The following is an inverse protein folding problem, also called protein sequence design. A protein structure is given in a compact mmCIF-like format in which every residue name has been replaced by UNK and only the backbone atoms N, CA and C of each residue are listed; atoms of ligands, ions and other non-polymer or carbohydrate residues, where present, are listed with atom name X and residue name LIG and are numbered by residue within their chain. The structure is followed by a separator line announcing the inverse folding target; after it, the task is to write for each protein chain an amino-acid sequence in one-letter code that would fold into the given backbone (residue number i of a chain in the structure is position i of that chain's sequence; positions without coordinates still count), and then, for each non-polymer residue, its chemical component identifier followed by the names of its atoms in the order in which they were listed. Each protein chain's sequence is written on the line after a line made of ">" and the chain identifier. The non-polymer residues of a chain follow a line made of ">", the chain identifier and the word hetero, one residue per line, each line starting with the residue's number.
data_IF_966033262990
#
_entry.id   IF_966033262990
#
_cell.length_a   1.000
_cell.length_b   1.000
_cell.length_c   1.000
_cell.angle_alpha   90.00
_cell.angle_beta   90.00
_cell.angle_gamma   90.00
#
_symmetry.space_group_name_H-M   'P 1'
#
loop_
_entity.id
_entity.type
_entity.pdbx_description
1 polymer ?
#
# COMPACT_ATOMS: atom_id res chain seq x y z
N UNK A 1 54.60 44.36 25.60
CA UNK A 1 55.12 43.01 24.83
C UNK A 1 53.88 42.01 25.77
N UNK A 2 52.83 42.17 24.26
CA UNK A 2 51.58 41.78 24.89
C UNK A 2 51.65 40.17 23.94
N UNK A 3 51.36 38.95 24.53
CA UNK A 3 50.93 37.73 23.86
C UNK A 3 49.52 37.75 24.23
N UNK A 4 49.07 37.78 22.92
CA UNK A 4 47.97 37.38 22.64
C UNK A 4 47.39 36.03 22.56
N UNK A 5 46.66 35.25 23.02
CA UNK A 5 46.39 34.03 23.08
C UNK A 5 45.01 33.68 21.96
N UNK A 6 45.01 32.83 21.05
CA UNK A 6 44.08 32.84 20.25
C UNK A 6 43.22 31.70 21.66
N UNK A 7 42.29 31.60 21.88
CA UNK A 7 40.91 30.92 22.00
C UNK A 7 40.59 30.20 20.72
N UNK A 8 40.81 29.01 20.14
CA UNK A 8 39.66 28.21 19.36
C UNK A 8 38.70 27.47 19.52
N UNK A 9 38.21 28.31 19.61
CA UNK A 9 36.50 28.12 19.91
C UNK A 9 36.07 26.25 18.82
N UNK A 10 36.24 25.30 19.02
CA UNK A 10 35.37 24.14 18.72
C UNK A 10 34.13 24.25 18.79
N UNK A 11 33.52 24.70 17.41
CA UNK A 11 31.98 24.13 17.63
C UNK A 11 31.64 23.12 16.60
N UNK A 12 31.42 22.23 17.69
CA UNK A 12 31.10 20.39 17.11
C UNK A 12 29.81 20.74 16.53
N UNK A 13 29.50 20.75 15.44
CA UNK A 13 27.88 20.75 15.44
C UNK A 13 27.67 19.12 14.85
N UNK A 14 26.58 18.45 16.07
CA UNK A 14 26.10 17.57 16.14
C UNK A 14 24.93 17.81 15.14
N UNK A 15 24.68 17.62 14.20
CA UNK A 15 23.03 17.94 13.35
C UNK A 15 23.49 15.96 12.72
N UNK A 16 23.06 15.26 13.39
CA UNK A 16 23.13 14.12 12.60
C UNK A 16 22.11 12.96 12.88
N UNK A 17 20.48 12.76 12.28
CA UNK A 17 20.18 11.83 12.19
C UNK A 17 18.50 11.73 12.90
N UNK A 18 17.62 12.37 12.32
CA UNK A 18 16.26 12.00 12.58
C UNK A 18 15.85 11.87 11.08
N UNK A 19 16.32 12.12 10.04
CA UNK A 19 15.51 12.05 8.93
C UNK A 19 14.73 11.23 8.31
N UNK A 20 15.65 10.26 8.66
CA UNK A 20 15.65 8.55 7.41
C UNK A 20 14.70 7.88 8.14
N UNK A 21 13.98 7.61 8.84
CA UNK A 21 12.94 6.93 9.32
C UNK A 21 11.40 7.66 8.51
N UNK A 22 10.89 8.42 8.30
CA UNK A 22 9.88 9.11 7.84
C UNK A 22 10.15 9.22 6.19
N UNK A 23 11.13 9.07 5.94
CA UNK A 23 11.30 9.24 4.33
C UNK A 23 11.25 8.05 3.97
N UNK A 24 11.96 7.03 4.98
CA UNK A 24 11.52 5.35 4.07
C UNK A 24 10.23 4.97 4.29
N UNK A 25 9.73 5.37 5.39
CA UNK A 25 8.04 4.85 5.11
C UNK A 25 7.32 5.80 4.16
N UNK A 26 7.43 6.57 3.63
CA UNK A 26 6.61 7.68 2.37
C UNK A 26 6.90 6.96 1.33
N UNK A 27 8.83 6.79 1.29
CA UNK A 27 9.18 5.93 -0.09
C UNK A 27 8.30 4.66 -0.39
N UNK A 28 7.94 3.43 1.16
CA UNK A 28 7.50 2.07 0.83
C UNK A 28 6.02 2.50 0.53
N UNK A 29 5.36 3.49 1.36
CA UNK A 29 4.07 3.87 1.11
C UNK A 29 3.89 3.92 -0.41
N UNK A 30 4.43 4.78 -1.20
CA UNK A 30 4.74 5.06 -2.21
C UNK A 30 4.60 4.02 -3.55
N UNK A 31 5.67 3.17 -2.54
CA UNK A 31 5.60 2.03 -3.66
C UNK A 31 4.40 0.90 -3.67
N UNK A 32 4.06 0.60 -2.62
CA UNK A 32 2.51 -0.01 -2.40
C UNK A 32 1.65 0.73 -3.12
N UNK A 33 1.10 1.82 -2.59
CA UNK A 33 0.17 2.75 -3.39
C UNK A 33 -0.42 2.19 -5.13
N UNK A 34 1.46 2.76 -5.58
CA UNK A 34 1.85 2.46 -6.53
C UNK A 34 1.24 0.58 -7.40
N UNK A 35 1.73 -0.32 -6.77
CA UNK A 35 1.53 -2.13 -6.64
C UNK A 35 -0.19 -1.53 -6.36
N UNK A 36 -0.89 -1.33 -5.77
CA UNK A 36 -2.13 -1.49 -5.46
C UNK A 36 -3.09 -1.04 -6.67
N UNK A 37 -2.26 0.58 -7.40
CA UNK A 37 -3.12 0.60 -8.59
C UNK A 37 -2.99 -0.18 -10.01
N UNK A 38 -1.97 -0.38 -10.12
CA UNK A 38 -1.63 -2.09 -10.93
C UNK A 38 -2.54 -2.87 -10.78
N UNK A 39 -2.38 -3.47 -9.39
CA UNK A 39 -3.92 -4.61 -9.16
C UNK A 39 -4.94 -4.23 -9.47
N UNK A 40 -5.57 -2.84 -9.36
CA UNK A 40 -6.98 -2.77 -9.45
C UNK A 40 -7.30 -2.38 -10.69
N UNK A 41 -6.21 -1.85 -11.37
CA UNK A 41 -6.45 -2.21 -12.93
C UNK A 41 -6.73 -3.32 -13.58
N UNK A 42 -6.25 -4.30 -13.30
CA UNK A 42 -6.55 -5.83 -13.60
C UNK A 42 -8.24 -6.18 -13.11
N UNK A 43 -8.20 -5.82 -11.63
CA UNK A 43 -9.93 -5.95 -11.14
C UNK A 43 -10.97 -4.89 -12.24
N UNK A 44 -10.46 -4.12 -12.76
CA UNK A 44 -11.41 -2.98 -13.19
C UNK A 44 -11.21 -3.54 -14.86
N UNK A 45 -10.12 -4.01 -15.37
CA UNK A 45 -10.33 -5.08 -16.44
C UNK A 45 -10.78 -6.49 -16.85
N UNK A 46 -11.49 -6.12 -15.21
CA UNK A 46 -11.89 -8.15 -15.33
C UNK A 46 -11.08 -8.92 -15.52
N UNK A 47 -10.03 -8.57 -15.37
CA UNK A 47 -9.08 -9.88 -15.25
C UNK A 47 -8.42 -10.38 -13.79
N UNK A 48 -9.73 -11.40 -13.78
CA UNK A 48 -9.40 -11.24 -11.85
C UNK A 48 -8.41 -12.55 -11.94
N UNK A 49 -8.44 -13.50 -12.89
CA UNK A 49 -7.47 -14.74 -12.90
C UNK A 49 -5.68 -14.37 -12.40
N UNK A 50 -5.93 -13.45 -13.39
CA UNK A 50 -4.43 -12.48 -13.28
C UNK A 50 -4.44 -11.69 -11.97
N UNK A 51 -5.26 -10.52 -11.15
CA UNK A 51 -5.02 -10.54 -9.99
C UNK A 51 -4.90 -11.37 -9.44
N UNK A 52 -5.71 -12.70 -9.30
CA UNK A 52 -5.10 -13.72 -8.04
C UNK A 52 -4.20 -14.50 -8.20
N UNK A 53 -2.93 -14.51 -9.75
CA UNK A 53 -1.82 -14.70 -10.02
C UNK A 53 -0.69 -14.06 -9.26
N UNK A 54 -1.19 -12.68 -9.38
CA UNK A 54 0.21 -11.61 -8.73
C UNK A 54 -0.16 -10.88 -7.14
N UNK A 55 -1.31 -11.76 -7.29
CA UNK A 55 -1.22 -11.17 -5.25
C UNK A 55 -0.73 -12.16 -5.01
N UNK A 56 -0.56 -11.56 -3.29
CA UNK A 56 0.19 -12.05 -2.16
C UNK A 56 -0.24 -13.54 -1.86
N UNK A 57 0.92 -14.19 -1.52
CA UNK A 57 0.93 -15.60 -1.11
C UNK A 57 -0.32 -15.66 -0.24
N UNK A 58 0.18 -14.97 0.65
CA UNK A 58 -0.81 -15.49 1.99
C UNK A 58 -2.16 -15.11 1.77
N UNK A 59 -2.92 -14.32 0.56
CA UNK A 59 -4.22 -14.57 0.01
C UNK A 59 -4.26 -15.69 -0.66
N UNK A 60 -3.19 -16.06 -1.70
CA UNK A 60 -3.82 -16.89 -2.73
C UNK A 60 -3.74 -18.60 -1.92
N UNK A 61 -2.88 -18.83 -0.07
CA UNK A 61 -3.34 -20.07 0.49
C UNK A 61 -4.60 -19.52 1.20
N UNK A 62 -5.23 -18.54 1.48
CA UNK A 62 -6.53 -18.44 2.01
C UNK A 62 -7.77 -18.48 0.71
N UNK A 63 -7.55 -18.19 -0.69
CA UNK A 63 -8.45 -18.18 -1.59
C UNK A 63 -7.99 -18.81 -2.58
N UNK A 64 -9.13 -19.49 -3.25
CA UNK A 64 -8.68 -19.84 -4.49
C UNK A 64 -9.02 -19.44 -5.59
N UNK A 65 -8.05 -19.71 -6.88
CA UNK A 65 -8.64 -18.62 -7.93
C UNK A 65 -10.33 -18.64 -8.13
N UNK A 66 -10.47 -19.91 -8.34
CA UNK A 66 -12.35 -20.37 -8.50
C UNK A 66 -12.95 -19.33 -7.32
N UNK A 67 -12.94 -19.57 -6.33
CA UNK A 67 -13.41 -18.58 -5.20
C UNK A 67 -12.77 -17.14 -5.73
N UNK A 68 -11.92 -16.78 -6.02
CA UNK A 68 -11.41 -15.49 -6.25
C UNK A 68 -12.40 -14.30 -7.05
N UNK A 69 -12.33 -15.56 -8.02
CA UNK A 69 -13.31 -14.59 -9.39
C UNK A 69 -14.74 -14.92 -9.23
N UNK A 70 -14.82 -15.78 -8.48
CA UNK A 70 -16.57 -15.89 -7.66
C UNK A 70 -16.74 -14.54 -7.34
N UNK A 71 -16.12 -14.12 -6.04
CA UNK A 71 -16.12 -13.31 -5.34
C UNK A 71 -16.01 -11.63 -5.82
N UNK A 72 -15.11 -11.57 -6.26
CA UNK A 72 -14.79 -10.37 -6.88
C UNK A 72 -15.90 -9.96 -7.83
N UNK A 73 -16.04 -10.93 -8.67
CA UNK A 73 -17.25 -10.75 -9.92
C UNK A 73 -18.39 -10.16 -9.00
N UNK A 74 -19.30 -11.31 -8.25
CA UNK A 74 -20.48 -11.00 -7.02
C UNK A 74 -20.17 -9.48 -6.42
N UNK A 75 -18.78 -9.01 -6.08
CA UNK A 75 -18.84 -7.46 -5.40
C UNK A 75 -18.68 -6.34 -6.83
N UNK A 76 -18.19 -6.63 -7.89
CA UNK A 76 -17.23 -5.84 -8.68
C UNK A 76 -19.07 -5.82 -9.89
N UNK A 77 -19.79 -6.41 -10.21
CA UNK A 77 -21.00 -6.64 -11.09
C UNK A 77 -22.32 -5.48 -11.20
N UNK A 78 -22.51 -5.55 -9.20
CA UNK A 78 -23.64 -4.50 -8.82
C UNK A 78 -23.05 -3.71 -8.88
N UNK A 79 -21.91 -2.92 -8.78
CA UNK A 79 -21.42 -1.30 -8.50
C UNK A 79 -21.13 -1.44 -9.98
N UNK A 80 -20.65 -1.32 -10.74
CA UNK A 80 -20.76 -1.69 -12.08
C UNK A 80 -18.92 -0.89 -12.60
N UNK A 81 -19.10 -0.08 -13.27
CA UNK A 81 -17.24 0.97 -13.63
C UNK A 81 -17.21 1.92 -12.74
N UNK A 82 -15.65 1.73 -12.67
CA UNK A 82 -15.13 3.05 -12.13
C UNK A 82 -15.41 4.13 -13.29
N UNK A 83 -15.80 5.00 -12.39
CA UNK A 83 -15.73 6.42 -13.07
C UNK A 83 -15.05 7.77 -12.17
N UNK A 84 -14.61 7.10 -11.08
CA UNK A 84 -13.31 8.23 -10.69
C UNK A 84 -12.84 7.27 -9.28
N UNK A 85 -11.65 7.11 -9.07
CA UNK A 85 -10.59 6.92 -7.83
C UNK A 85 -9.64 7.57 -7.43
N UNK A 86 -10.01 8.32 -5.98
CA UNK A 86 -9.16 9.16 -5.33
C UNK A 86 -8.62 8.76 -4.25
N UNK A 87 -7.49 8.84 -4.15
CA UNK A 87 -6.40 8.24 -2.74
C UNK A 87 -6.93 8.98 -1.54
N UNK A 88 -7.24 8.55 -0.90
CA UNK A 88 -7.93 9.03 1.07
C UNK A 88 -6.96 8.89 1.76
N UNK A 89 -6.06 7.83 1.58
CA UNK A 89 -4.91 7.56 2.76
C UNK A 89 -4.25 6.02 2.24
N UNK A 90 -3.23 6.16 2.97
CA UNK A 90 -1.90 5.24 2.95
C UNK A 90 -1.28 4.83 4.45
N UNK A 91 -0.88 3.71 4.96
CA UNK A 91 -1.29 3.54 6.50
C UNK A 91 0.04 2.47 6.29
N UNK A 92 1.47 2.46 6.25
CA UNK A 92 2.43 1.50 6.61
C UNK A 92 2.25 0.95 8.22
N UNK A 93 2.19 -0.43 8.12
CA UNK A 93 1.88 -1.42 9.53
C UNK A 93 3.30 -2.37 9.47
N UNK A 94 3.14 -3.01 10.40
CA UNK A 94 4.30 -4.56 10.61
C UNK A 94 3.32 -5.44 10.94
N UNK A 95 2.15 -5.02 11.47
CA UNK A 95 1.21 -6.59 11.77
C UNK A 95 -0.17 -5.98 11.57
N UNK A 96 -1.17 -7.14 10.96
CA UNK A 96 -2.38 -6.81 10.77
C UNK A 96 -2.85 -8.07 11.42
N UNK A 97 -4.50 -7.93 11.91
CA UNK A 97 -5.25 -8.75 12.35
C UNK A 97 -5.20 -10.06 11.61
N UNK A 98 -4.98 -11.23 11.75
CA UNK A 98 -5.33 -12.56 11.34
C UNK A 98 -3.72 -12.87 10.08
N UNK A 99 -2.78 -12.10 9.94
CA UNK A 99 -1.87 -11.60 8.77
C UNK A 99 -0.46 -12.20 9.49
N UNK A 100 0.35 -12.67 8.71
CA UNK A 100 1.50 -13.25 9.70
C UNK A 100 2.53 -11.46 9.94
N UNK A 101 3.54 -11.47 10.83
CA UNK A 101 4.51 -10.07 11.08
C UNK A 101 5.14 -10.20 9.00
N UNK A 102 5.07 -8.55 8.95
CA UNK A 102 5.90 -8.50 7.86
C UNK A 102 5.31 -6.40 7.41
N UNK A 103 5.83 -6.30 6.65
CA UNK A 103 5.67 -5.43 6.18
C UNK A 103 4.46 -5.20 5.14
N UNK A 104 3.08 -4.16 5.54
CA UNK A 104 2.04 -3.76 5.25
C UNK A 104 1.78 -2.41 4.90
N UNK A 105 0.89 -1.93 4.01
CA UNK A 105 -0.28 -0.45 4.07
C UNK A 105 -1.32 -1.03 3.75
N UNK A 106 -1.93 -0.27 4.25
CA UNK A 106 -3.96 -0.41 4.85
C UNK A 106 -3.58 0.80 3.79
N UNK A 107 -4.59 0.98 2.35
CA UNK A 107 -4.49 1.89 1.63
C UNK A 107 -6.63 2.32 1.34
N UNK A 108 -6.94 3.47 1.47
CA UNK A 108 -8.59 3.63 1.34
C UNK A 108 -8.26 4.57 0.02
N UNK A 109 -9.09 4.31 -1.32
CA UNK A 109 -9.79 5.06 -1.93
C UNK A 109 -11.01 5.44 -2.01
N UNK A 110 -11.32 7.03 -2.34
CA UNK A 110 -12.72 7.13 -2.79
C UNK A 110 -13.46 6.95 -4.17
N UNK A 111 -13.93 6.10 -4.51
CA UNK A 111 -14.20 5.33 -5.47
C UNK A 111 -15.57 5.54 -5.97
N UNK A 112 -16.21 6.09 -7.09
CA UNK A 112 -17.20 6.33 -7.73
C UNK A 112 -17.12 5.54 -8.49
N UNK A 113 -18.22 4.75 -8.64
CA UNK A 113 -18.41 3.35 -9.33
C UNK A 113 -19.75 3.76 -10.29
N UNK A 114 -20.20 3.37 -11.63
CA UNK A 114 -21.51 3.38 -12.28
C UNK A 114 -22.41 3.73 -11.51
N UNK A 115 -22.87 2.03 -10.72
CA UNK A 115 -23.66 2.09 -9.78
C UNK A 115 -23.65 2.51 -7.93
N UNK A 116 -22.83 2.91 -7.98
CA UNK A 116 -22.35 2.91 -6.48
C UNK A 116 -21.32 4.10 -5.91
N UNK A 117 -21.88 5.50 -6.41
CA UNK A 117 -20.87 6.31 -6.00
C UNK A 117 -20.92 6.53 -4.41
N UNK A 118 -19.93 7.34 -4.20
CA UNK A 118 -19.22 7.64 -2.75
C UNK A 118 -19.04 6.26 -1.82
N UNK A 119 -17.87 5.35 -2.92
CA UNK A 119 -17.83 4.12 -2.27
C UNK A 119 -16.46 4.18 -1.56
N UNK A 120 -15.97 3.17 -0.57
CA UNK A 120 -14.69 3.50 -0.34
C UNK A 120 -14.07 1.90 -0.15
N UNK A 121 -13.05 2.31 -1.30
CA UNK A 121 -12.13 1.10 -1.21
C UNK A 121 -11.02 0.43 -0.42
N UNK A 122 -10.66 -0.53 0.08
CA UNK A 122 -9.81 -0.55 0.85
C UNK A 122 -8.79 -2.20 0.22
N UNK A 123 -8.05 -2.20 0.48
CA UNK A 123 -6.58 -3.02 -0.67
C UNK A 123 -5.44 -2.48 0.04
N UNK A 124 -5.04 -3.31 0.41
CA UNK A 124 -3.46 -4.03 1.65
C UNK A 124 -2.85 -4.54 0.91
N UNK A 125 -1.93 -4.43 0.12
CA UNK A 125 -0.48 -4.86 -0.33
C UNK A 125 0.31 -5.01 0.51
N UNK A 126 1.07 -5.92 0.91
CA UNK A 126 2.30 -6.81 1.73
C UNK A 126 3.08 -6.91 1.05
N UNK A 127 4.49 -6.70 1.43
CA UNK A 127 5.91 -6.85 0.87
C UNK A 127 6.47 -8.84 0.79
N UNK A 128 6.90 -9.19 -0.45
CA UNK A 128 6.87 -10.28 -0.24
C UNK A 128 8.63 -10.98 0.05
N UNK A 129 9.09 -11.85 0.05
CA UNK A 129 10.48 -12.23 0.23
C UNK A 129 11.66 -11.61 -0.55
N UNK A 130 11.09 -11.26 -1.69
CA UNK A 130 11.94 -10.28 -2.83
C UNK A 130 11.73 -9.11 -2.68
N UNK A 131 11.01 -8.61 -1.75
CA UNK A 131 10.68 -6.72 -1.91
C UNK A 131 9.26 -6.27 -2.06
N UNK A 132 9.15 -7.49 -3.69
CA UNK A 132 7.71 -6.94 -3.90
C UNK A 132 6.52 -6.84 -3.33
N UNK A 133 5.54 -5.82 -3.90
CA UNK A 133 4.25 -5.01 -2.95
C UNK A 133 3.25 -5.98 -3.75
N UNK A 134 2.89 -6.87 -2.91
CA UNK A 134 1.57 -7.79 -3.24
C UNK A 134 0.43 -7.80 -2.61
N UNK A 135 -0.80 -7.48 -3.60
CA UNK A 135 -2.05 -8.02 -2.51
C UNK A 135 -2.56 -8.28 -1.42
N UNK A 136 -2.79 -8.63 -0.39
CA UNK A 136 -2.94 -9.60 0.14
C UNK A 136 -4.33 -9.40 0.87
N UNK A 137 -5.22 -8.46 0.48
CA UNK A 137 -6.44 -7.96 1.05
C UNK A 137 -7.52 -6.92 0.07
N UNK A 138 -8.52 -7.25 -0.17
CA UNK A 138 -9.34 -6.17 -1.03
C UNK A 138 -11.09 -6.42 -0.34
N UNK A 139 -11.83 -5.09 -0.57
CA UNK A 139 -13.37 -5.00 0.00
C UNK A 139 -13.45 -3.59 -0.58
N UNK A 140 -15.00 -3.29 -0.44
CA UNK A 140 -15.76 -2.40 -1.01
C UNK A 140 -16.49 -2.07 -0.15
N UNK A 141 -16.48 -0.58 0.78
CA UNK A 141 -18.14 -0.38 1.38
C UNK A 141 -18.86 0.38 0.56
#
# INVERSE_FOLDING_TARGET
>A
MKTTTLIKSLLLTYAVGIFTTTAQADEKTEAAVTAAKEWLAQVDAKEYKKSWQEAARFFKDKVTEANWNEMVSSVRKPVGEVKSRELVGAQFTTTLPGGPEGEYVVIQFKTNFADKPDSVETITPMKDDKGTWRVSGYFIK
#
